data_IF_726719927600
#
_entry.id   IF_726719927600
#
_cell.length_a   1.000
_cell.length_b   1.000
_cell.length_c   1.000
_cell.angle_alpha   90.00
_cell.angle_beta   90.00
_cell.angle_gamma   90.00
#
_symmetry.space_group_name_H-M   'P 1'
#
loop_
_entity.id
_entity.type
_entity.pdbx_description
1 polymer ?
#
# COMPACT_ATOMS: atom_id res chain seq x y z
N UNK A 1 11.62 9.34 34.40
CA UNK A 1 11.95 10.07 32.50
C UNK A 1 10.86 8.63 32.24
N UNK A 2 9.86 9.25 31.00
CA UNK A 2 9.34 8.40 30.23
C UNK A 2 10.06 7.37 29.72
N UNK A 3 10.28 6.01 29.24
CA UNK A 3 10.82 5.40 27.91
C UNK A 3 11.36 5.65 27.15
N UNK A 4 12.06 6.38 26.19
CA UNK A 4 12.02 6.39 24.78
C UNK A 4 11.49 5.54 24.15
N UNK A 5 10.69 5.57 22.58
CA UNK A 5 9.99 4.52 21.64
C UNK A 5 11.24 4.52 20.89
N UNK A 6 11.45 2.96 21.26
CA UNK A 6 12.42 2.38 20.50
C UNK A 6 12.18 1.60 19.42
N UNK A 7 12.57 1.61 18.10
CA UNK A 7 11.95 1.18 16.36
C UNK A 7 13.22 0.56 16.34
N UNK A 8 13.11 -0.73 15.91
CA UNK A 8 13.43 -2.04 15.25
C UNK A 8 13.40 -2.46 14.08
N UNK A 9 13.66 -2.31 12.94
CA UNK A 9 13.32 -2.65 11.86
C UNK A 9 11.85 -1.73 11.76
N UNK A 10 10.60 -2.39 11.21
CA UNK A 10 9.31 -2.12 11.93
C UNK A 10 8.97 -2.49 13.09
N UNK A 11 9.20 -3.00 13.89
CA UNK A 11 8.64 -2.78 15.05
C UNK A 11 9.10 -1.41 15.76
N UNK A 12 7.81 -1.15 16.59
CA UNK A 12 8.12 0.24 17.87
C UNK A 12 7.83 -0.60 19.55
N UNK A 13 8.37 -0.18 20.30
CA UNK A 13 8.83 -1.08 21.57
C UNK A 13 9.00 0.21 22.69
N UNK A 14 8.02 -0.07 23.47
CA UNK A 14 8.06 1.13 24.31
C UNK A 14 8.87 0.18 25.83
N UNK A 15 10.27 0.27 26.29
CA UNK A 15 11.26 -0.77 27.05
C UNK A 15 10.48 -0.36 28.52
N UNK A 16 10.20 -1.30 29.27
CA UNK A 16 10.56 -1.87 30.31
C UNK A 16 11.41 -2.34 31.00
N UNK A 17 11.77 -2.07 32.41
CA UNK A 17 12.55 -2.85 32.99
C UNK A 17 12.19 -3.76 34.50
N UNK A 18 10.50 -4.00 34.32
CA UNK A 18 9.85 -4.32 35.19
C UNK A 18 9.20 -5.61 34.32
N UNK A 19 9.67 -6.61 34.58
CA UNK A 19 9.67 -8.30 33.86
C UNK A 19 8.30 -8.37 34.44
N UNK A 20 7.16 -8.24 34.81
CA UNK A 20 5.84 -8.04 35.17
C UNK A 20 5.24 -7.57 34.30
N UNK A 21 5.66 -6.59 33.48
CA UNK A 21 4.99 -5.51 32.08
C UNK A 21 4.95 -6.64 31.13
N UNK A 22 4.11 -6.62 30.66
CA UNK A 22 3.36 -7.06 29.32
C UNK A 22 3.78 -6.04 27.91
N UNK A 23 4.84 -5.95 27.13
CA UNK A 23 5.42 -5.90 26.46
C UNK A 23 4.34 -5.56 25.18
N UNK A 24 3.46 -3.96 25.11
CA UNK A 24 2.54 -4.35 23.61
C UNK A 24 3.70 -3.70 22.42
N UNK A 25 3.78 -4.69 21.54
CA UNK A 25 4.42 -4.37 20.55
C UNK A 25 4.07 -3.73 19.48
N UNK A 26 4.23 -2.44 19.04
CA UNK A 26 3.80 -1.79 18.04
C UNK A 26 4.64 -1.93 16.74
N UNK A 27 3.62 -1.01 15.87
CA UNK A 27 4.79 -1.08 14.56
C UNK A 27 4.49 -0.26 13.59
N UNK A 28 5.86 0.47 13.06
CA UNK A 28 5.70 1.06 11.95
C UNK A 28 6.05 0.86 10.84
N UNK A 29 5.53 1.08 9.53
CA UNK A 29 5.66 0.21 8.18
C UNK A 29 5.75 1.45 7.00
N UNK A 30 6.07 0.79 5.63
CA UNK A 30 5.82 1.74 4.94
C UNK A 30 5.57 1.24 3.66
N UNK A 31 4.47 1.07 3.10
CA UNK A 31 3.82 0.54 1.60
C UNK A 31 3.99 1.91 0.67
N UNK A 32 4.72 1.05 -0.32
CA UNK A 32 4.63 1.54 -2.39
C UNK A 32 3.72 0.74 -2.57
N UNK A 33 3.11 2.02 -3.25
CA UNK A 33 2.65 1.36 -4.48
C UNK A 33 3.36 1.89 -5.63
N UNK A 34 3.32 1.17 -6.59
CA UNK A 34 4.11 1.37 -7.87
C UNK A 34 3.42 1.24 -9.33
N UNK A 35 2.67 2.01 -9.52
CA UNK A 35 2.00 2.33 -11.34
C UNK A 35 2.99 2.33 -12.09
N UNK A 36 2.87 1.82 -13.04
CA UNK A 36 3.94 1.36 -14.28
C UNK A 36 3.29 1.80 -15.70
N UNK A 37 3.81 2.77 -16.30
CA UNK A 37 3.33 3.46 -17.43
C UNK A 37 3.24 2.32 -18.34
N UNK A 38 2.28 1.93 -19.43
CA UNK A 38 1.97 1.10 -20.84
C UNK A 38 3.69 1.05 -21.56
N UNK A 39 3.92 2.34 -21.78
CA UNK A 39 4.67 2.82 -22.92
C UNK A 39 5.19 4.31 -22.70
N UNK A 40 6.80 4.64 -23.07
CA UNK A 40 7.46 5.87 -22.76
C UNK A 40 7.03 7.12 -23.68
N UNK A 41 5.89 6.48 -24.45
CA UNK A 41 5.07 7.33 -25.82
C UNK A 41 3.62 7.37 -25.16
N UNK A 42 3.15 6.95 -24.01
CA UNK A 42 1.70 6.95 -23.44
C UNK A 42 1.99 8.60 -22.62
N UNK A 43 0.52 9.20 -22.63
CA UNK A 43 0.46 10.25 -21.80
C UNK A 43 0.93 9.99 -20.24
N UNK A 44 0.31 8.82 -19.66
CA UNK A 44 0.20 8.22 -18.58
C UNK A 44 1.83 8.38 -17.88
N UNK A 45 2.24 8.57 -16.62
CA UNK A 45 3.31 8.27 -16.13
C UNK A 45 3.96 7.53 -14.99
N UNK A 46 4.85 6.76 -15.43
CA UNK A 46 4.99 5.92 -13.67
C UNK A 46 4.76 6.89 -12.53
N UNK A 47 4.52 6.34 -11.24
CA UNK A 47 4.13 7.05 -10.39
C UNK A 47 4.25 5.71 -9.43
N UNK A 48 4.68 6.70 -7.73
CA UNK A 48 4.54 6.00 -7.14
C UNK A 48 3.90 6.72 -5.36
N UNK A 49 3.82 5.86 -4.65
CA UNK A 49 3.10 6.46 -3.67
C UNK A 49 3.71 5.65 -2.62
N UNK A 50 3.73 6.39 -0.96
CA UNK A 50 4.21 5.77 0.12
C UNK A 50 3.53 6.04 1.11
N UNK A 51 2.81 5.11 1.76
CA UNK A 51 1.52 5.45 2.98
C UNK A 51 2.68 4.87 4.18
N UNK A 52 2.60 5.19 4.94
CA UNK A 52 3.59 5.10 7.04
C UNK A 52 2.36 4.39 7.34
N UNK A 53 1.87 3.22 7.83
CA UNK A 53 0.98 2.28 9.05
C UNK A 53 1.98 2.12 9.73
N UNK A 54 1.53 2.33 11.20
CA UNK A 54 1.74 2.52 12.19
C UNK A 54 0.53 2.24 13.39
N UNK A 55 0.96 1.56 14.26
CA UNK A 55 0.39 1.31 15.67
C UNK A 55 1.40 1.88 16.61
N UNK A 56 1.64 2.49 17.62
CA UNK A 56 2.41 2.94 18.13
C UNK A 56 1.83 2.37 19.95
N UNK A 57 2.77 2.27 21.08
CA UNK A 57 2.19 1.67 21.69
C UNK A 57 1.95 2.66 22.65
N UNK A 58 1.74 2.67 23.90
CA UNK A 58 1.50 3.79 24.75
C UNK A 58 1.35 3.14 26.40
N UNK A 59 1.68 3.87 27.47
CA UNK A 59 1.53 3.52 28.96
C UNK A 59 -0.08 3.93 29.32
N UNK A 60 -0.79 3.04 29.47
CA UNK A 60 -1.83 3.56 30.18
C UNK A 60 -1.62 3.47 31.90
N UNK A 61 -2.96 4.19 32.52
CA UNK A 61 -2.15 3.67 34.21
C UNK A 61 -1.80 2.84 34.64
N UNK A 62 -2.14 1.39 33.98
CA UNK A 62 -2.14 -0.64 34.68
C UNK A 62 -1.04 -0.87 33.37
N UNK A 63 -0.66 -0.76 32.20
CA UNK A 63 -0.39 -1.70 30.94
C UNK A 63 0.16 -0.84 30.03
N UNK A 64 0.54 -1.49 29.01
CA UNK A 64 1.18 -0.84 27.89
C UNK A 64 -0.09 -1.32 27.12
N UNK A 65 -0.05 -0.18 25.67
CA UNK A 65 -1.34 -0.80 24.94
C UNK A 65 -0.86 -0.17 23.59
N UNK A 66 -1.32 -0.79 22.46
CA UNK A 66 -1.28 0.03 21.24
C UNK A 66 -2.67 0.67 21.36
N UNK A 67 -1.92 1.97 20.29
CA UNK A 67 -2.99 3.03 20.06
C UNK A 67 -3.39 2.34 18.75
N UNK A 68 -4.36 3.49 18.78
CA UNK A 68 -5.24 3.43 17.07
C UNK A 68 -4.36 3.35 15.84
N UNK A 69 -4.56 2.37 14.73
CA UNK A 69 -3.85 2.19 13.89
C UNK A 69 -4.17 3.65 13.30
N UNK A 70 -2.88 4.12 12.70
CA UNK A 70 -3.17 5.12 11.63
C UNK A 70 -2.01 5.27 10.50
N UNK A 71 -2.61 5.56 9.32
CA UNK A 71 -2.40 5.28 7.69
C UNK A 71 -2.13 6.64 7.45
N UNK A 72 -1.31 6.91 6.43
CA UNK A 72 -0.79 8.56 5.82
C UNK A 72 -0.21 8.67 4.95
N UNK A 73 -0.47 9.11 4.20
CA UNK A 73 0.11 9.46 2.66
C UNK A 73 1.62 10.24 2.94
N UNK A 74 2.71 9.94 2.92
CA UNK A 74 3.95 10.52 3.33
C UNK A 74 4.46 11.35 2.29
N UNK A 75 4.29 10.63 0.74
CA UNK A 75 5.20 10.72 -0.32
C UNK A 75 4.49 10.27 -1.37
N UNK A 76 4.52 10.78 -2.75
CA UNK A 76 4.31 10.74 -3.97
C UNK A 76 4.28 11.40 -5.12
N UNK A 77 5.49 10.69 -6.22
CA UNK A 77 5.89 11.40 -7.03
C UNK A 77 5.43 10.90 -8.61
N UNK A 78 5.61 11.42 -9.58
CA UNK A 78 5.56 10.80 -11.12
C UNK A 78 7.09 10.63 -11.41
N UNK A 79 7.27 9.34 -11.94
CA UNK A 79 8.71 8.98 -12.10
C UNK A 79 9.20 9.40 -13.93
N UNK A 80 9.91 9.92 -14.84
CA UNK A 80 9.98 10.25 -15.51
C UNK A 80 9.76 8.94 -16.79
N UNK A 81 9.62 9.55 -17.89
CA UNK A 81 9.77 8.46 -18.98
C UNK A 81 11.02 7.65 -18.95
N UNK A 82 10.93 6.55 -19.01
CA UNK A 82 12.48 5.86 -18.76
C UNK A 82 12.17 3.83 -19.69
N UNK A 83 13.42 3.59 -19.57
CA UNK A 83 13.25 2.03 -19.85
C UNK A 83 12.96 1.27 -18.68
N UNK A 84 11.89 0.55 -19.06
CA UNK A 84 11.68 -0.70 -17.85
C UNK A 84 13.01 -1.20 -16.69
N UNK A 85 14.59 -1.43 -17.50
CA UNK A 85 15.93 -1.56 -16.84
C UNK A 85 15.74 -0.39 -16.11
N UNK A 86 15.97 0.48 -16.41
CA UNK A 86 16.38 1.90 -15.65
C UNK A 86 15.38 2.32 -14.58
N UNK A 87 14.02 1.69 -14.40
CA UNK A 87 12.81 2.14 -13.89
C UNK A 87 12.90 0.99 -12.93
N UNK A 88 13.65 -0.12 -13.01
CA UNK A 88 13.89 -1.11 -12.20
C UNK A 88 15.10 -1.00 -11.29
N UNK A 89 16.52 0.36 -11.71
CA UNK A 89 17.22 0.45 -10.89
C UNK A 89 16.57 1.95 -9.94
N UNK A 90 15.62 2.67 -10.50
CA UNK A 90 15.15 3.24 -9.34
C UNK A 90 14.60 3.00 -8.66
N UNK A 91 13.43 2.07 -8.68
CA UNK A 91 12.43 1.27 -8.00
C UNK A 91 13.60 0.54 -6.44
N UNK A 92 14.64 -0.18 -7.18
CA UNK A 92 15.58 -0.80 -6.51
C UNK A 92 16.13 0.34 -5.40
N UNK A 93 16.78 1.27 -5.98
CA UNK A 93 17.49 2.15 -5.39
C UNK A 93 16.38 2.97 -4.48
N UNK A 94 14.78 3.21 -4.61
CA UNK A 94 13.77 4.04 -3.57
C UNK A 94 14.09 2.77 -2.31
N UNK A 95 13.71 1.32 -2.45
CA UNK A 95 13.86 0.31 -1.42
C UNK A 95 14.85 0.32 -1.23
N UNK A 96 15.76 1.03 -1.16
CA UNK A 96 17.11 0.73 -0.61
C UNK A 96 17.44 1.86 0.34
N UNK A 97 16.55 2.98 -0.05
CA UNK A 97 16.80 4.26 1.24
C UNK A 97 15.85 3.74 2.26
N UNK A 98 16.41 4.79 3.15
CA UNK A 98 15.83 4.39 5.03
C UNK A 98 14.48 5.12 4.53
N UNK A 99 13.05 5.22 5.57
CA UNK A 99 13.26 4.22 6.12
C UNK A 99 12.30 2.76 5.59
N UNK A 100 12.38 2.53 4.43
CA UNK A 100 12.21 1.77 3.45
C UNK A 100 12.99 0.43 3.31
N UNK A 101 14.39 0.53 3.61
CA UNK A 101 15.02 -0.42 3.74
C UNK A 101 14.99 -1.39 4.61
N UNK A 102 14.61 -1.16 5.75
CA UNK A 102 14.11 -1.96 6.84
C UNK A 102 12.71 -2.11 7.14
N UNK A 103 11.53 -1.28 6.56
CA UNK A 103 10.57 -1.51 7.05
C UNK A 103 9.45 -1.31 5.89
N UNK A 104 9.81 -1.00 4.54
CA UNK A 104 9.35 -0.86 3.51
C UNK A 104 8.61 -2.19 3.08
N UNK A 105 7.94 -2.16 2.11
CA UNK A 105 6.92 -2.99 1.24
C UNK A 105 6.37 -2.70 -0.15
N UNK A 106 6.53 -3.34 -1.11
CA UNK A 106 6.14 -2.84 -2.43
C UNK A 106 5.29 -3.87 -3.46
N UNK A 107 4.23 -3.08 -3.82
CA UNK A 107 3.27 -3.77 -4.51
C UNK A 107 3.21 -3.21 -5.93
N UNK A 108 3.42 -3.70 -6.96
CA UNK A 108 3.76 -3.28 -7.91
C UNK A 108 2.70 -3.82 -9.28
N UNK A 109 2.04 -2.85 -9.72
CA UNK A 109 0.97 -3.68 -11.09
C UNK A 109 1.78 -4.66 -12.13
N UNK A 110 1.33 -5.56 -11.75
CA UNK A 110 1.40 -6.91 -13.26
C UNK A 110 0.59 -6.96 -14.15
N UNK A 111 -0.49 -6.00 -14.34
CA UNK A 111 -1.28 -5.95 -15.75
C UNK A 111 -0.42 -5.44 -16.66
N UNK A 112 -0.73 -6.34 -18.43
CA UNK A 112 0.25 -5.81 -18.94
C UNK A 112 1.45 -6.32 -19.11
N UNK A 113 2.17 -5.01 -19.25
CA UNK A 113 3.92 -4.81 -19.43
C UNK A 113 4.43 -5.44 -17.74
N UNK A 114 3.72 -5.24 -16.64
CA UNK A 114 3.75 -5.45 -15.73
C UNK A 114 4.74 -6.38 -14.78
N UNK A 115 4.19 -7.85 -15.76
CA UNK A 115 4.58 -9.35 -15.42
C UNK A 115 5.91 -9.25 -15.50
N UNK A 116 6.57 -8.77 -16.56
CA UNK A 116 7.46 -8.40 -17.36
C UNK A 116 8.76 -7.62 -16.43
N UNK A 117 7.89 -6.14 -16.03
CA UNK A 117 8.53 -5.47 -15.19
C UNK A 117 8.80 -6.49 -13.49
N UNK A 118 7.71 -7.11 -13.02
CA UNK A 118 7.54 -7.60 -12.14
C UNK A 118 9.06 -8.98 -12.21
N UNK A 119 9.21 -9.52 -12.82
CA UNK A 119 10.23 -10.37 -13.44
C UNK A 119 12.04 -10.05 -13.11
N UNK A 120 11.73 -8.87 -13.69
CA UNK A 120 13.11 -7.98 -13.83
C UNK A 120 13.35 -7.36 -12.51
N UNK A 121 12.52 -7.04 -11.69
CA UNK A 121 12.45 -6.69 -9.99
C UNK A 121 13.33 -7.82 -9.55
N UNK A 122 12.51 -9.07 -9.36
CA UNK A 122 13.34 -10.32 -8.84
C UNK A 122 14.59 -10.53 -9.15
N UNK A 123 14.99 -10.44 -10.64
CA UNK A 123 16.01 -10.80 -10.95
C UNK A 123 16.94 -9.67 -10.43
N UNK A 124 16.89 -8.31 -10.32
CA UNK A 124 17.59 -7.49 -8.99
C UNK A 124 17.60 -7.59 -7.69
N UNK A 125 16.80 -8.79 -6.92
CA UNK A 125 16.50 -8.75 -5.85
C UNK A 125 15.78 -7.77 -5.20
N UNK A 126 14.58 -7.20 -5.92
CA UNK A 126 13.53 -6.33 -5.28
C UNK A 126 12.36 -7.35 -4.81
N UNK A 127 12.34 -7.31 -3.54
CA UNK A 127 11.36 -7.91 -3.15
C UNK A 127 10.06 -7.38 -3.56
N UNK A 128 8.64 -7.48 -3.89
CA UNK A 128 6.95 -7.19 -3.56
C UNK A 128 6.18 -8.01 -4.32
N UNK A 129 5.39 -7.61 -4.09
CA UNK A 129 3.77 -8.49 -4.05
C UNK A 129 3.51 -8.02 -5.72
N UNK A 130 2.80 -8.92 -6.47
CA UNK A 130 2.64 -8.47 -7.37
C UNK A 130 0.86 -8.44 -7.50
N UNK A 131 0.44 -7.64 -8.14
CA UNK A 131 -1.21 -6.76 -8.30
C UNK A 131 -1.41 -6.83 -9.84
N UNK A 132 -2.96 -7.93 -10.00
CA UNK A 132 -2.67 -7.75 -11.36
C UNK A 132 -4.35 -6.81 -11.06
N UNK A 133 -4.07 -5.60 -11.80
CA UNK A 133 -5.50 -4.69 -11.60
C UNK A 133 -6.51 -5.47 -13.05
N UNK A 134 -8.07 -5.77 -12.32
CA UNK A 134 -8.85 -6.12 -13.27
C UNK A 134 -9.96 -5.43 -13.43
N UNK A 135 -11.11 -5.75 -14.02
CA UNK A 135 -12.05 -5.13 -14.77
C UNK A 135 -13.42 -5.54 -13.53
N UNK A 136 -13.28 -6.40 -12.65
CA UNK A 136 -14.26 -7.09 -11.87
C UNK A 136 -14.82 -6.22 -10.65
N UNK A 137 -15.71 -7.35 -9.18
CA UNK A 137 -15.79 -6.23 -8.23
C UNK A 137 -14.99 -6.59 -7.06
N UNK A 138 -14.54 -7.76 -7.22
CA UNK A 138 -13.96 -8.41 -6.14
C UNK A 138 -12.34 -8.34 -6.19
N UNK A 139 -11.14 -9.32 -5.60
CA UNK A 139 -10.44 -9.50 -5.31
C UNK A 139 -10.09 -11.14 -4.79
N UNK A 140 -9.01 -11.81 -5.56
CA UNK A 140 -8.72 -13.51 -5.65
C UNK A 140 -7.19 -13.40 -5.81
N UNK A 141 -7.04 -14.70 -5.37
CA UNK A 141 -5.03 -15.00 -5.85
C UNK A 141 -5.48 -16.20 -6.87
N UNK A 142 -4.67 -15.69 -7.58
CA UNK A 142 -3.99 -16.94 -8.65
C UNK A 142 -2.61 -17.41 -8.60
N UNK A 143 -2.56 -18.37 -8.78
CA UNK A 143 -0.67 -18.99 -8.55
C UNK A 143 -0.54 -19.53 -10.10
N UNK A 144 0.35 -18.65 -10.45
CA UNK A 144 0.67 -19.10 -12.15
C UNK A 144 2.01 -20.00 -11.81
N UNK A 145 2.67 -21.02 -12.20
CA UNK A 145 4.29 -21.26 -12.83
C UNK A 145 4.71 -21.15 -11.05
N UNK A 146 3.76 -21.48 -10.14
CA UNK A 146 4.38 -21.38 -8.52
C UNK A 146 4.69 -19.71 -8.52
N UNK A 147 4.43 -18.81 -8.76
CA UNK A 147 4.45 -17.79 -8.21
C UNK A 147 2.88 -16.79 -8.26
N UNK A 148 2.64 -16.53 -7.17
CA UNK A 148 1.53 -15.59 -6.77
C UNK A 148 1.02 -13.97 -7.42
N UNK A 149 -0.44 -14.81 -7.78
CA UNK A 149 -0.60 -12.66 -8.83
C UNK A 149 -2.20 -12.72 -7.19
N UNK A 150 -2.15 -11.25 -7.19
CA UNK A 150 -3.51 -10.52 -6.20
C UNK A 150 -4.01 -10.04 -7.50
N UNK A 151 -5.49 -10.66 -7.99
CA UNK A 151 -6.18 -10.06 -8.86
C UNK A 151 -7.12 -9.16 -7.89
N UNK A 152 -7.16 -7.61 -8.26
CA UNK A 152 -7.77 -7.05 -7.54
C UNK A 152 -8.70 -5.74 -8.37
N UNK A 153 -10.13 -5.68 -8.12
CA UNK A 153 -10.12 -4.95 -9.43
C UNK A 153 -10.09 -3.46 -8.75
N UNK A 154 -10.29 -2.43 -10.40
CA UNK A 154 -9.91 -1.10 -9.80
C UNK A 154 -11.01 -0.35 -8.95
N UNK A 155 -12.22 -0.77 -9.36
CA UNK A 155 -13.57 -0.52 -8.60
C UNK A 155 -12.86 -0.93 -6.73
N UNK A 156 -12.59 -1.61 -6.51
CA UNK A 156 -12.20 -2.15 -5.01
C UNK A 156 -11.24 -1.01 -4.60
N UNK A 157 -10.21 -1.30 -5.45
CA UNK A 157 -8.92 -0.46 -5.29
C UNK A 157 -9.15 1.54 -4.72
N UNK A 158 -10.53 2.23 -5.62
CA UNK A 158 -10.79 2.99 -5.70
C UNK A 158 -11.77 3.44 -4.43
N UNK A 159 -12.88 2.37 -4.58
CA UNK A 159 -14.08 2.51 -3.36
C UNK A 159 -13.10 2.58 -1.87
N UNK A 160 -11.89 1.75 -1.83
CA UNK A 160 -11.32 1.11 -0.52
C UNK A 160 -10.69 2.26 -0.04
N UNK A 161 -10.33 3.18 -1.29
CA UNK A 161 -9.27 4.37 -0.89
C UNK A 161 -10.29 5.56 -0.24
N UNK A 162 -11.61 5.26 -0.95
CA UNK A 162 -12.13 6.61 -1.15
C UNK A 162 -12.73 6.58 0.27
N UNK A 163 -13.50 5.36 0.73
CA UNK A 163 -13.96 5.01 2.58
C UNK A 163 -12.24 5.29 3.36
N UNK A 164 -11.83 4.82 3.46
CA UNK A 164 -10.68 4.71 4.10
C UNK A 164 -10.42 6.85 4.09
N UNK A 165 -10.46 7.54 3.13
CA UNK A 165 -10.15 8.58 3.24
C UNK A 165 -11.33 9.66 4.33
N UNK A 166 -12.38 9.02 4.36
CA UNK A 166 -13.58 9.34 4.32
C UNK A 166 -14.31 9.67 5.83
N UNK A 167 -13.45 8.15 6.38
CA UNK A 167 -13.54 7.95 8.05
C UNK A 167 -12.20 8.40 8.43
N UNK A 168 -11.07 8.43 8.21
CA UNK A 168 -10.14 8.96 8.78
C UNK A 168 -8.93 8.10 8.98
N UNK A 169 -9.11 6.80 8.14
CA UNK A 169 -8.25 5.89 8.07
C UNK A 169 -7.50 5.96 7.37
N UNK A 170 -7.46 6.79 6.22
CA UNK A 170 -6.13 7.14 5.67
C UNK A 170 -6.05 8.60 5.90
N UNK A 171 -4.89 9.11 6.18
CA UNK A 171 -4.82 10.53 6.12
C UNK A 171 -4.06 11.21 4.38
N UNK A 172 -3.94 12.51 4.29
CA UNK A 172 -3.57 12.70 3.02
C UNK A 172 -1.88 13.38 4.13
N UNK A 173 -0.67 13.46 4.10
CA UNK A 173 0.19 14.08 4.89
C UNK A 173 1.05 15.17 3.73
N UNK A 174 2.04 15.72 4.26
CA UNK A 174 2.78 17.36 3.42
C UNK A 174 3.94 16.57 2.59
N UNK A 175 3.19 16.44 1.31
CA UNK A 175 4.57 16.07 0.04
C UNK A 175 4.38 17.22 -0.94
N UNK A 176 5.03 17.34 -1.70
CA UNK A 176 5.39 18.38 -3.06
C UNK A 176 3.76 18.38 -3.52
N UNK A 177 3.57 16.91 -4.62
CA UNK A 177 2.83 15.97 -5.01
C UNK A 177 0.98 16.37 -3.97
N UNK A 178 0.93 16.61 -3.20
CA UNK A 178 -0.26 16.38 -2.27
C UNK A 178 -1.58 17.05 -3.19
N UNK A 179 -1.39 18.36 -3.75
CA UNK A 179 -2.49 19.18 -4.11
C UNK A 179 -3.06 18.33 -5.60
N UNK A 180 -1.72 17.75 -6.07
CA UNK A 180 -1.99 17.03 -7.99
C UNK A 180 -2.87 15.71 -6.99
N UNK A 181 -2.88 15.09 -5.98
CA UNK A 181 -3.24 13.92 -5.63
C UNK A 181 -4.58 14.37 -5.22
N UNK A 182 -5.15 15.05 -4.21
CA UNK A 182 -6.34 15.80 -4.20
C UNK A 182 -7.24 16.07 -5.45
N UNK A 183 -6.27 16.91 -6.85
CA UNK A 183 -6.72 16.69 -7.59
C UNK A 183 -7.05 15.60 -8.52
N UNK A 184 -6.73 15.00 -8.33
CA UNK A 184 -6.60 13.82 -9.08
C UNK A 184 -7.94 12.83 -8.74
N UNK A 185 -7.71 12.78 -7.14
CA UNK A 185 -8.92 12.29 -6.05
C UNK A 185 -10.39 13.01 -6.58
N UNK A 186 -10.52 13.83 -6.68
CA UNK A 186 -11.70 14.96 -7.65
C UNK A 186 -12.39 14.72 -8.50
N UNK A 187 -11.12 14.38 -9.29
CA UNK A 187 -11.55 13.83 -10.75
C UNK A 187 -12.02 12.79 -11.07
N UNK A 188 -12.14 11.69 -9.89
CA UNK A 188 -13.07 10.35 -10.02
C UNK A 188 -14.56 10.87 -10.02
N UNK A 189 -15.41 10.53 -11.17
CA UNK A 189 -16.57 10.33 -10.99
C UNK A 189 -16.95 8.54 -10.86
N UNK A 190 -18.15 8.41 -10.21
CA UNK A 190 -19.19 7.58 -9.56
C UNK A 190 -19.77 7.43 -10.72
N UNK A 191 -19.52 6.78 -12.08
CA UNK A 191 -21.17 6.21 -12.53
C UNK A 191 -21.41 5.12 -12.31
N UNK A 192 -23.03 5.09 -11.72
CA UNK A 192 -24.16 4.12 -11.55
C UNK A 192 -24.42 3.59 -12.73
N UNK A 193 -24.09 2.27 -12.86
CA UNK A 193 -24.54 1.07 -14.06
C UNK A 193 -26.60 1.91 -13.91
N UNK A 194 -27.63 1.26 -14.62
CA UNK A 194 -28.76 0.72 -14.46
C UNK A 194 -28.75 -0.33 -13.54
N UNK A 195 -27.62 -0.47 -13.50
CA UNK A 195 -27.79 -2.48 -12.48
C UNK A 195 -27.56 -1.96 -11.68
N UNK A 196 -27.24 -0.64 -10.91
CA UNK A 196 -26.41 -0.43 -9.71
C UNK A 196 -25.12 -0.56 -8.83
N UNK A 197 -24.36 -1.28 -10.32
CA UNK A 197 -22.69 -1.37 -10.47
C UNK A 197 -21.84 -0.31 -10.26
N UNK A 198 -21.29 0.46 -9.34
CA UNK A 198 -20.36 1.82 -9.70
C UNK A 198 -19.35 1.38 -10.41
N UNK A 199 -19.45 2.08 -11.76
CA UNK A 199 -18.29 1.95 -12.08
C UNK A 199 -17.11 3.68 -11.63
N UNK A 200 -16.14 3.50 -11.65
CA UNK A 200 -15.03 4.48 -11.55
C UNK A 200 -14.42 4.65 -13.11
N UNK A 201 -15.48 5.85 -13.51
CA UNK A 201 -14.66 6.39 -14.60
C UNK A 201 -13.98 8.01 -14.21
N UNK A 202 -12.88 8.24 -14.35
CA UNK A 202 -11.90 8.90 -13.59
C UNK A 202 -10.50 9.41 -14.31
N UNK A 203 -9.75 10.66 -14.45
CA UNK A 203 -8.95 11.16 -14.83
C UNK A 203 -9.34 12.55 -15.26
N UNK A 204 -7.67 13.07 -14.94
CA UNK A 204 -8.11 14.62 -15.13
C UNK A 204 -8.07 14.85 -16.49
N UNK A 205 -8.60 16.13 -17.43
CA UNK A 205 -8.56 16.55 -18.53
C UNK A 205 -6.83 16.11 -19.38
N UNK A 206 -5.98 15.83 -18.35
CA UNK A 206 -4.95 15.42 -18.89
C UNK A 206 -4.81 14.27 -19.04
N UNK A 207 -5.95 13.22 -18.30
CA UNK A 207 -5.48 11.64 -18.23
C UNK A 207 -4.88 10.53 -17.29
N UNK A 208 -4.51 11.49 -16.29
CA UNK A 208 -3.40 10.93 -15.07
C UNK A 208 -4.39 10.88 -13.78
N UNK A 209 -4.18 9.61 -13.57
CA UNK A 209 -5.00 9.05 -12.00
C UNK A 209 -3.77 7.99 -11.56
N UNK A 210 -2.23 8.70 -12.26
CA UNK A 210 -1.67 7.74 -11.63
C UNK A 210 -1.20 7.35 -10.30
N UNK A 211 -0.89 8.56 -9.59
CA UNK A 211 -0.94 8.97 -8.70
C UNK A 211 -2.15 8.43 -7.22
N UNK A 212 -2.93 8.53 -7.50
CA UNK A 212 -4.17 8.10 -6.64
C UNK A 212 -4.45 6.42 -6.80
N UNK A 213 -4.19 6.46 -8.00
CA UNK A 213 -3.88 4.11 -8.10
C UNK A 213 -3.17 3.33 -7.19
N UNK A 214 -1.64 4.31 -7.30
CA UNK A 214 -0.68 4.23 -6.51
C UNK A 214 -0.65 4.54 -4.80
N UNK A 215 -1.50 4.94 -4.76
CA UNK A 215 -2.56 5.23 -2.86
C UNK A 215 -3.38 4.17 -2.90
N UNK A 216 -3.65 4.03 -3.92
CA UNK A 216 -4.77 2.75 -3.85
C UNK A 216 -4.41 1.49 -3.65
N UNK A 217 -3.20 1.38 -4.31
CA UNK A 217 -2.34 0.06 -4.23
C UNK A 217 -1.39 -0.63 -2.81
N UNK A 218 -1.09 0.98 -2.40
CA UNK A 218 -0.37 1.14 -1.06
C UNK A 218 -1.16 0.53 0.00
N UNK A 219 -2.69 1.46 0.06
CA UNK A 219 -3.35 0.81 0.93
C UNK A 219 -3.99 0.14 1.05
N UNK A 220 -4.26 -1.13 -0.21
CA UNK A 220 -4.78 -2.32 -0.54
C UNK A 220 -3.65 -3.34 0.29
N UNK A 221 -1.97 -3.04 -0.27
CA UNK A 221 -1.12 -3.82 0.27
C UNK A 221 -1.29 -3.62 2.06
N UNK A 222 -1.35 -2.52 2.25
CA UNK A 222 -1.50 -2.33 3.92
C UNK A 222 -2.35 -2.89 4.95
N UNK A 223 -3.81 -3.35 4.30
CA UNK A 223 -4.44 -4.07 4.55
C UNK A 223 -4.47 -5.56 4.64
N UNK A 224 -3.72 -6.27 3.43
CA UNK A 224 -2.92 -7.92 3.19
C UNK A 224 -1.88 -7.96 4.10
N UNK A 225 -1.28 -7.04 4.48
CA UNK A 225 0.50 -6.82 5.28
C UNK A 225 0.08 -7.12 6.31
N UNK A 226 -1.34 -7.22 6.96
CA UNK A 226 -1.50 -7.41 8.64
C UNK A 226 -1.07 -8.32 8.82
N UNK A 227 -0.21 -8.27 9.97
CA UNK A 227 1.10 -8.71 10.97
C UNK A 227 -0.56 -10.18 11.44
N UNK A 228 -0.16 -11.62 10.89
CA UNK A 228 -0.83 -12.61 11.03
C UNK A 228 -1.67 -13.25 10.21
N UNK A 229 -1.99 -12.44 9.35
CA UNK A 229 -2.97 -12.75 8.05
C UNK A 229 -2.88 -13.93 7.31
N UNK A 230 -2.81 -15.27 7.68
CA UNK A 230 -2.87 -16.59 7.06
C UNK A 230 -4.25 -16.34 6.41
N UNK A 231 -3.87 -15.96 4.99
CA UNK A 231 -4.61 -15.83 3.82
C UNK A 231 -5.12 -17.35 3.42
N UNK A 232 -6.31 -17.96 3.74
CA UNK A 232 -6.36 -19.58 3.91
C UNK A 232 -7.85 -19.31 4.90
N UNK A 233 -8.25 -20.60 4.16
CA UNK A 233 -9.61 -21.29 4.95
C UNK A 233 -9.17 -21.76 6.75
N UNK A 234 -9.62 -20.77 7.22
CA UNK A 234 -9.48 -21.66 8.77
C UNK A 234 -10.56 -22.21 9.33
N UNK A 235 -10.93 -23.45 10.00
CA UNK A 235 -12.17 -23.55 10.54
C UNK A 235 -12.22 -23.23 11.24
N UNK A 236 -13.82 -22.48 11.76
CA UNK A 236 -14.26 -21.90 12.95
C UNK A 236 -13.95 -22.78 14.35
N UNK A 237 -12.83 -22.78 15.29
CA UNK A 237 -13.02 -23.49 16.36
C UNK A 237 -14.11 -22.78 17.25
N UNK A 238 -15.05 -23.93 17.56
CA UNK A 238 -16.12 -23.32 18.11
C UNK A 238 -15.65 -23.24 19.66
N UNK A 239 -16.09 -22.64 20.42
CA UNK A 239 -16.02 -22.50 22.30
C UNK A 239 -17.02 -23.31 22.97
N UNK A 240 -16.99 -24.70 22.81
CA UNK A 240 -17.40 -25.58 23.64
C UNK A 240 -16.97 -26.57 23.37
N UNK A 241 -16.42 -26.83 24.28
CA UNK A 241 -15.93 -28.69 24.82
C UNK A 241 -15.61 -28.81 26.63
#
# INVERSE_FOLDING_TARGET
MQPELVQQGEDLILPSSDPAVTIAKGYRRYLVGFDIAQSATTVDANAFAIIQDERIPHWTEYAQELGPRRRTVVRAERVPAMSYTELGVVVRNLMRQEPLATAGYLVVDSSGVGRAFSDLLLARSVQHTRMQITSGEGESEAKERGVTFNNVSKSLLLNSMNSALHVGDLKIGNFPLRNELQRELESFSVKHSDTGRSTFSGGTKAGHADIAMSVAMALWLSDHRTVGAHVGETRLKGYWD
#
